data_IF_643780135705
#
_entry.id   IF_643780135705
#
_cell.length_a   1.000
_cell.length_b   1.000
_cell.length_c   1.000
_cell.angle_alpha   90.00
_cell.angle_beta   90.00
_cell.angle_gamma   90.00
#
_symmetry.space_group_name_H-M   'P 1'
#
loop_
_entity.id
_entity.type
_entity.pdbx_description
1 polymer ?
#
# COMPACT_ATOMS: atom_id res chain seq x y z
N UNK A 1 6.08 22.09 1.85
CA UNK A 1 6.29 20.60 1.91
C UNK A 1 6.54 20.26 3.32
N UNK A 2 7.55 21.09 4.38
CA UNK A 2 7.61 20.89 5.45
C UNK A 2 6.47 20.32 6.21
N UNK A 3 4.98 20.50 6.01
CA UNK A 3 3.77 20.42 7.11
C UNK A 3 3.57 19.46 6.04
N UNK A 4 3.65 18.36 5.16
CA UNK A 4 3.54 17.25 4.51
C UNK A 4 4.29 16.34 4.87
N UNK A 5 5.73 16.96 4.76
CA UNK A 5 6.90 15.57 5.83
C UNK A 5 6.22 15.28 7.52
N UNK A 6 6.32 16.55 7.93
CA UNK A 6 5.60 15.87 9.47
C UNK A 6 3.83 15.41 9.75
N UNK A 7 2.82 15.78 8.39
CA UNK A 7 2.41 14.91 8.68
C UNK A 7 2.59 13.35 8.13
N UNK A 8 3.13 13.20 7.24
CA UNK A 8 3.68 12.00 6.61
C UNK A 8 4.59 10.89 7.86
N UNK A 9 4.98 11.36 9.09
CA UNK A 9 5.58 10.38 10.19
C UNK A 9 4.44 10.16 11.33
N UNK A 10 3.76 11.63 11.34
CA UNK A 10 1.94 11.24 12.06
C UNK A 10 0.83 11.88 11.91
N UNK A 11 0.05 11.15 11.18
CA UNK A 11 -1.15 11.62 10.82
C UNK A 11 -1.89 12.14 11.79
N UNK A 12 -1.63 11.61 12.80
CA UNK A 12 -2.67 12.09 14.08
C UNK A 12 -2.05 13.13 15.47
N UNK A 13 -0.84 13.85 14.65
CA UNK A 13 -0.39 14.56 15.23
C UNK A 13 -1.72 15.53 15.31
N UNK A 14 -1.39 16.50 16.47
CA UNK A 14 -2.53 17.51 16.90
C UNK A 14 -2.03 18.51 16.34
N UNK A 15 -2.89 19.78 15.97
CA UNK A 15 -2.75 20.92 15.40
C UNK A 15 -1.88 21.57 16.06
N UNK A 16 -2.49 21.91 17.61
CA UNK A 16 -1.38 22.67 18.67
C UNK A 16 -0.21 21.96 18.13
N UNK A 17 0.35 20.89 18.56
CA UNK A 17 1.61 20.20 18.70
C UNK A 17 2.54 20.91 17.25
N UNK A 18 2.11 20.18 15.84
CA UNK A 18 2.01 20.64 14.69
C UNK A 18 2.53 22.03 14.71
N UNK A 19 2.08 23.40 15.21
CA UNK A 19 1.76 24.77 15.20
C UNK A 19 3.18 25.12 15.77
N UNK A 20 3.47 24.53 17.88
CA UNK A 20 4.93 24.63 18.02
C UNK A 20 5.72 24.14 17.06
N UNK A 21 5.78 23.10 16.37
CA UNK A 21 7.02 22.50 15.51
C UNK A 21 6.97 23.03 14.42
N UNK A 22 6.23 23.73 13.64
CA UNK A 22 6.49 24.30 12.64
C UNK A 22 6.78 25.82 12.35
N UNK A 23 6.23 26.42 13.91
CA UNK A 23 6.19 28.04 13.60
C UNK A 23 5.39 28.50 13.24
N UNK A 24 4.65 27.70 13.04
CA UNK A 24 2.91 28.60 11.88
C UNK A 24 1.72 28.19 13.33
N UNK A 25 0.87 29.59 12.95
CA UNK A 25 -0.26 29.45 13.92
C UNK A 25 -1.19 28.51 13.57
N UNK A 26 -1.94 28.23 14.99
CA UNK A 26 -2.75 26.82 14.39
C UNK A 26 -4.06 27.05 13.70
N UNK A 27 -4.39 28.38 13.41
CA UNK A 27 -5.66 28.47 12.50
C UNK A 27 -5.31 28.90 10.95
N UNK A 28 -3.95 29.01 10.54
CA UNK A 28 -3.27 28.95 9.24
C UNK A 28 -3.03 27.59 9.01
N UNK A 29 -2.34 26.56 9.86
CA UNK A 29 -2.20 25.17 9.69
C UNK A 29 -3.49 24.57 9.02
N UNK A 30 -4.85 24.54 10.03
CA UNK A 30 -5.97 24.21 9.92
C UNK A 30 -6.67 24.51 8.37
N UNK A 31 -6.37 25.67 8.45
CA UNK A 31 -6.39 26.03 6.73
C UNK A 31 -5.83 25.52 5.38
N UNK A 32 -3.90 25.57 6.08
CA UNK A 32 -3.34 24.76 4.81
C UNK A 32 -3.87 23.15 5.19
N UNK A 33 -3.97 22.43 5.95
CA UNK A 33 -4.43 21.12 5.98
C UNK A 33 -5.90 20.72 5.26
N UNK A 34 -7.00 21.57 5.38
CA UNK A 34 -7.94 21.65 4.58
C UNK A 34 -7.94 21.55 3.08
N UNK A 35 -7.26 22.87 2.74
CA UNK A 35 -6.91 23.08 1.40
C UNK A 35 -6.08 22.32 0.47
N UNK A 36 -5.07 21.12 1.11
CA UNK A 36 -4.44 20.49 0.64
C UNK A 36 -4.90 19.00 0.04
N UNK A 37 -5.97 18.58 1.48
CA UNK A 37 -7.19 18.07 1.20
C UNK A 37 -8.38 17.68 0.21
N UNK A 38 -8.92 19.76 0.15
CA UNK A 38 -9.47 19.67 -0.96
C UNK A 38 -8.92 19.71 -2.85
N UNK A 39 -7.41 19.97 -2.54
CA UNK A 39 -6.59 19.83 -3.61
C UNK A 39 -6.62 18.37 -3.86
N UNK A 40 -6.57 17.14 -3.30
CA UNK A 40 -6.62 15.55 -3.12
C UNK A 40 -4.98 15.61 -3.21
N UNK A 41 -3.88 16.46 -2.71
CA UNK A 41 -2.80 16.05 -2.41
C UNK A 41 -2.56 15.47 -1.39
N UNK A 42 -3.22 15.38 -0.53
CA UNK A 42 -3.80 14.49 0.72
C UNK A 42 -4.83 13.85 0.39
N UNK A 43 -4.74 12.50 0.51
CA UNK A 43 -6.70 11.25 -0.28
C UNK A 43 -6.82 10.72 0.46
N UNK A 44 -5.61 10.78 1.92
CA UNK A 44 -6.28 10.15 3.10
C UNK A 44 -5.29 10.62 4.38
N UNK A 45 -5.82 10.26 5.50
CA UNK A 45 -5.39 9.70 6.79
C UNK A 45 -5.32 8.48 6.66
N UNK A 46 -4.86 7.81 7.19
CA UNK A 46 -4.24 6.59 7.46
C UNK A 46 -3.58 5.60 8.69
N UNK A 47 -3.36 4.80 9.22
CA UNK A 47 -3.17 4.04 10.35
C UNK A 47 -2.16 2.98 9.54
N UNK A 48 -1.02 2.63 10.61
CA UNK A 48 -0.37 1.59 10.03
C UNK A 48 -0.78 0.83 11.35
N UNK A 49 -0.64 -0.23 10.94
CA UNK A 49 -0.79 -1.87 11.60
C UNK A 49 -0.35 -2.72 11.65
N UNK A 50 -0.12 -3.25 12.67
CA UNK A 50 0.58 -4.24 13.13
C UNK A 50 0.21 -5.63 13.00
N UNK A 51 -0.13 -6.06 11.81
CA UNK A 51 -0.81 -7.34 11.28
C UNK A 51 -0.19 -8.78 12.20
N UNK A 52 0.88 -8.45 12.27
CA UNK A 52 1.68 -9.86 13.56
C UNK A 52 0.68 -9.98 14.30
N UNK A 53 -0.14 -8.95 14.82
CA UNK A 53 -1.21 -9.36 16.17
C UNK A 53 -1.97 -9.69 15.68
N UNK A 54 -2.42 -9.46 14.18
CA UNK A 54 -3.73 -10.01 13.62
C UNK A 54 -3.68 -11.79 13.08
N UNK A 55 -2.70 -12.35 13.06
CA UNK A 55 -2.33 -13.87 12.76
C UNK A 55 -1.74 -13.50 11.49
N UNK A 56 -1.46 -12.13 11.09
CA UNK A 56 -0.79 -12.75 9.49
C UNK A 56 0.49 -12.79 9.80
N UNK A 57 1.26 -13.95 9.65
CA UNK A 57 2.89 -14.24 9.72
C UNK A 57 3.51 -14.10 8.39
N UNK A 58 2.71 -14.16 7.43
CA UNK A 58 3.38 -13.60 5.92
C UNK A 58 3.27 -12.95 4.84
N UNK A 59 3.62 -12.29 4.65
CA UNK A 59 3.53 -11.28 3.57
C UNK A 59 4.21 -11.41 2.37
N UNK A 60 3.90 -11.45 1.06
CA UNK A 60 4.50 -12.36 -0.43
C UNK A 60 3.97 -11.46 -1.17
N UNK A 61 4.92 -11.14 -2.24
CA UNK A 61 4.44 -10.35 -3.45
C UNK A 61 4.46 -11.26 -4.28
N UNK A 62 3.46 -11.84 -5.13
CA UNK A 62 2.97 -12.37 -7.05
C UNK A 62 3.15 -11.60 -7.90
N UNK A 63 4.53 -11.84 -8.76
CA UNK A 63 4.26 -11.75 -10.34
C UNK A 63 3.67 -12.51 -11.04
N UNK A 64 2.38 -11.91 -11.57
CA UNK A 64 1.48 -12.87 -13.01
C UNK A 64 1.86 -11.96 -13.95
N UNK A 65 1.78 -13.23 -14.87
CA UNK A 65 1.74 -12.98 -16.87
C UNK A 65 0.51 -13.65 -16.71
N UNK A 66 0.00 -12.85 -18.02
CA UNK A 66 -1.85 -13.20 -18.35
C UNK A 66 -1.97 -12.94 -19.66
N UNK A 67 -2.76 -13.21 -20.25
CA UNK A 67 -3.29 -12.80 -21.91
C UNK A 67 -4.15 -11.51 -21.05
N UNK A 68 -3.69 -10.73 -22.16
CA UNK A 68 -3.89 -8.80 -22.33
C UNK A 68 -5.36 -8.83 -22.71
N UNK A 69 -5.77 -10.08 -23.03
CA UNK A 69 -7.38 -9.81 -23.44
C UNK A 69 -8.39 -10.00 -22.14
N UNK A 70 -7.76 -10.37 -21.09
CA UNK A 70 -8.45 -10.74 -19.97
C UNK A 70 -8.28 -9.89 -18.37
N UNK A 71 -7.36 -8.85 -18.75
CA UNK A 71 -7.39 -7.74 -18.21
C UNK A 71 -7.93 -7.77 -16.91
N UNK A 72 -8.98 -7.37 -17.34
CA UNK A 72 -10.49 -6.66 -16.83
C UNK A 72 -10.76 -7.99 -15.41
N UNK A 73 -11.15 -9.13 -16.20
CA UNK A 73 -11.99 -10.11 -15.52
C UNK A 73 -10.84 -10.75 -14.16
N UNK A 74 -9.51 -11.00 -14.68
CA UNK A 74 -8.71 -10.92 -13.78
C UNK A 74 -8.21 -9.70 -12.70
N UNK A 75 -8.50 -8.84 -13.18
CA UNK A 75 -8.66 -7.70 -11.90
C UNK A 75 -9.89 -7.89 -11.03
N UNK A 76 -10.98 -8.32 -11.46
CA UNK A 76 -11.90 -8.30 -10.75
C UNK A 76 -11.66 -9.30 -10.04
N UNK A 77 -11.50 -10.71 -11.10
CA UNK A 77 -11.47 -11.68 -9.97
C UNK A 77 -10.27 -12.14 -8.32
N UNK A 78 -8.71 -10.96 -9.04
CA UNK A 78 -8.19 -11.22 -7.29
C UNK A 78 -8.49 -9.89 -7.14
N UNK A 79 -9.49 -8.93 -7.07
CA UNK A 79 -9.94 -8.28 -5.86
C UNK A 79 -10.89 -8.75 -4.87
N UNK A 80 -11.47 -9.74 -5.59
CA UNK A 80 -12.36 -10.88 -4.61
C UNK A 80 -11.43 -11.77 -3.77
N UNK A 81 -10.53 -11.71 -3.97
CA UNK A 81 -9.92 -12.92 -3.29
C UNK A 81 -8.76 -11.95 -1.45
N UNK A 82 -9.95 -12.27 -0.17
CA UNK A 82 -9.22 -11.59 0.34
C UNK A 82 -7.82 -11.26 0.83
N UNK A 83 -7.33 -12.20 0.68
CA UNK A 83 -6.02 -12.05 1.06
C UNK A 83 -5.03 -10.75 0.08
N UNK A 84 -5.52 -10.88 -0.76
CA UNK A 84 -5.03 -9.85 -2.35
C UNK A 84 -4.95 -8.44 -1.63
N UNK A 85 -4.22 -7.57 -1.21
CA UNK A 85 -4.22 -6.02 -0.35
C UNK A 85 -3.58 -5.49 -1.37
N UNK A 86 -3.08 -5.38 -2.60
CA UNK A 86 -3.16 -4.63 -3.73
C UNK A 86 -2.64 -5.33 -4.79
N UNK A 87 -2.76 -4.34 -5.79
CA UNK A 87 -2.84 -5.12 -7.31
C UNK A 87 -1.74 -3.74 -8.32
N UNK A 88 -1.07 -4.47 -8.68
CA UNK A 88 -0.53 -2.98 -9.33
C UNK A 88 0.34 -3.48 -11.12
N UNK A 89 -0.21 -2.85 -12.02
CA UNK A 89 0.07 -3.33 -13.31
C UNK A 89 1.50 -2.75 -13.56
N UNK A 90 2.64 -3.52 -14.15
CA UNK A 90 3.94 -3.13 -13.96
C UNK A 90 4.62 -3.33 -15.42
N UNK A 91 5.57 -3.06 -15.76
CA UNK A 91 6.48 -2.79 -16.99
C UNK A 91 7.68 -4.18 -16.39
N UNK A 92 7.91 -4.95 -17.27
CA UNK A 92 9.07 -5.65 -17.52
C UNK A 92 8.99 -7.27 -17.09
N UNK A 93 9.26 -8.44 -16.48
CA UNK A 93 9.07 -9.68 -16.37
C UNK A 93 7.70 -10.18 -16.06
N UNK A 94 6.84 -9.66 -15.43
CA UNK A 94 5.17 -9.73 -15.01
C UNK A 94 4.57 -8.42 -15.35
N UNK A 95 3.62 -8.74 -15.88
CA UNK A 95 2.57 -8.07 -16.15
C UNK A 95 1.62 -7.11 -15.00
N UNK A 96 1.57 -8.11 -13.95
CA UNK A 96 1.26 -7.29 -12.26
C UNK A 96 1.74 -8.45 -11.34
N UNK A 97 2.29 -6.93 -10.91
CA UNK A 97 2.54 -7.72 -9.48
C UNK A 97 1.04 -7.42 -8.03
N UNK A 98 0.82 -8.39 -7.19
CA UNK A 98 -0.29 -8.45 -6.43
C UNK A 98 0.60 -8.51 -5.19
N UNK A 99 -0.03 -7.79 -3.88
CA UNK A 99 0.84 -8.23 -2.66
C UNK A 99 -0.44 -9.51 -1.94
N UNK A 100 -0.13 -10.29 -1.33
CA UNK A 100 -0.79 -11.01 -0.66
C UNK A 100 -0.25 -11.06 0.49
N UNK A 101 -1.51 -11.07 1.75
CA UNK A 101 -1.06 -11.57 3.56
C UNK A 101 -1.90 -13.14 3.66
N UNK A 102 -1.15 -13.62 4.73
CA UNK A 102 -1.55 -14.81 4.70
C UNK A 102 -1.02 -15.41 6.06
N UNK A 103 -1.53 -16.31 7.00
CA UNK A 103 -2.03 -16.41 8.13
C UNK A 103 0.18 -17.24 8.47
N UNK A 104 0.38 -18.11 7.41
CA UNK A 104 1.61 -18.77 7.12
C UNK A 104 2.22 -19.09 5.55
N UNK A 105 2.86 -19.81 5.74
CA UNK A 105 3.36 -20.42 4.26
C UNK A 105 2.47 -21.41 3.81
N UNK A 106 1.55 -22.44 4.74
CA UNK A 106 0.66 -23.38 4.00
C UNK A 106 -0.62 -22.64 3.85
N UNK A 107 -0.81 -21.67 3.97
CA UNK A 107 -1.91 -20.62 4.27
C UNK A 107 -1.47 -19.70 2.60
N UNK A 108 -0.70 -19.47 2.21
CA UNK A 108 -0.29 -18.62 1.40
C UNK A 108 -0.16 -19.63 0.14
N UNK A 109 0.41 -20.81 0.33
CA UNK A 109 0.17 -21.63 -0.85
C UNK A 109 -0.73 -22.37 -1.62
N UNK A 110 -2.04 -22.46 -0.07
CA UNK A 110 -3.10 -22.92 -0.43
C UNK A 110 -3.86 -21.22 -1.43
N UNK A 111 -3.75 -19.66 -1.06
CA UNK A 111 -4.08 -19.46 -1.68
C UNK A 111 -3.84 -18.76 -3.43
N UNK A 112 -2.55 -19.33 -3.74
CA UNK A 112 -1.39 -19.41 -4.45
C UNK A 112 -2.31 -19.91 -5.52
N UNK A 113 -2.34 -21.73 -5.45
CA UNK A 113 -3.05 -22.76 -6.14
C UNK A 113 -4.20 -22.68 -6.35
N UNK A 114 -5.53 -22.93 -4.82
CA UNK A 114 -6.43 -22.78 -4.70
C UNK A 114 -7.33 -21.23 -4.82
N UNK A 115 -6.65 -20.09 -4.86
CA UNK A 115 -8.03 -19.04 -5.64
C UNK A 115 -7.10 -18.58 -6.56
N UNK A 116 -6.00 -17.93 -6.61
CA UNK A 116 -4.92 -17.69 -7.78
C UNK A 116 -4.64 -18.50 -9.08
N UNK A 117 -4.33 -19.46 -8.63
CA UNK A 117 -4.25 -20.57 -9.95
C UNK A 117 -5.40 -20.74 -10.76
N UNK A 118 -6.80 -20.66 -10.23
CA UNK A 118 -7.81 -21.20 -10.09
C UNK A 118 -8.66 -19.94 -11.53
N UNK A 119 -7.89 -18.80 -11.23
CA UNK A 119 -8.25 -18.10 -12.30
C UNK A 119 -7.42 -18.08 -13.66
N UNK A 120 -9.03 -18.43 -14.75
CA UNK A 120 -8.72 -18.71 -16.04
C UNK A 120 -7.47 -17.77 -16.68
N UNK A 121 -6.77 -17.46 -17.50
CA UNK A 121 -5.94 -17.10 -18.09
C UNK A 121 -5.31 -15.71 -17.80
N UNK A 122 -4.78 -16.70 -16.24
CA UNK A 122 -3.55 -16.24 -16.25
C UNK A 122 -2.22 -17.81 -16.28
N UNK A 123 -1.46 -17.38 -16.70
CA UNK A 123 -0.50 -18.13 -17.56
C UNK A 123 1.05 -18.87 -17.27
N UNK A 124 1.42 -17.68 -16.12
CA UNK A 124 2.17 -17.85 -14.81
C UNK A 124 2.33 -17.02 -13.71
N UNK A 125 2.62 -17.15 -12.96
CA UNK A 125 2.87 -16.89 -11.60
C UNK A 125 4.17 -16.82 -10.44
N UNK A 126 4.69 -15.95 -10.21
CA UNK A 126 6.07 -16.41 -9.32
C UNK A 126 5.75 -15.54 -8.04
N UNK A 127 5.86 -16.63 -7.03
CA UNK A 127 6.05 -15.75 -5.20
C UNK A 127 7.18 -15.51 -4.74
N UNK A 128 7.24 -14.43 -4.58
CA UNK A 128 8.31 -13.78 -3.43
C UNK A 128 7.84 -13.75 -2.41
N UNK A 129 8.70 -14.43 -1.09
CA UNK A 129 8.10 -14.17 0.37
C UNK A 129 8.72 -12.95 0.82
N UNK A 130 8.05 -12.28 1.31
CA UNK A 130 8.86 -11.39 2.04
C UNK A 130 9.29 -11.40 3.64
N UNK A 131 11.00 -11.23 3.63
CA UNK A 131 11.70 -11.51 4.63
C UNK A 131 11.85 -10.68 5.45
N UNK A 132 12.04 -9.59 5.04
CA UNK A 132 12.47 -8.25 5.70
C UNK A 132 11.95 -7.45 5.36
N UNK A 133 11.26 -6.35 5.70
CA UNK A 133 10.57 -5.09 5.40
C UNK A 133 11.28 -3.88 6.30
N UNK A 134 12.22 -2.75 5.55
CA UNK A 134 12.15 -1.42 5.78
C UNK A 134 11.70 0.03 5.36
N UNK A 135 11.22 0.49 6.26
CA UNK A 135 10.52 1.67 5.74
C UNK A 135 11.48 2.84 5.94
N UNK A 136 11.88 3.93 5.54
CA UNK A 136 12.08 5.14 5.51
C UNK A 136 11.29 6.33 5.39
N UNK A 137 11.67 7.22 6.02
CA UNK A 137 11.04 8.56 6.02
C UNK A 137 11.01 8.76 4.66
N UNK A 138 10.07 9.60 4.39
CA UNK A 138 9.63 10.62 3.08
C UNK A 138 10.50 11.82 2.88
N UNK A 139 11.93 11.74 2.84
CA UNK A 139 12.47 12.64 2.75
C UNK A 139 12.36 13.01 1.63
N UNK A 140 11.82 13.09 0.49
CA UNK A 140 11.57 13.67 -0.65
C UNK A 140 10.55 14.93 -0.57
N UNK A 141 9.90 14.50 0.49
CA UNK A 141 8.96 15.84 0.93
C UNK A 141 9.86 16.89 1.71
N UNK A 142 11.07 16.51 2.16
CA UNK A 142 11.73 17.43 3.11
C UNK A 142 12.74 18.20 2.09
N UNK A 143 13.08 18.52 0.73
CA UNK A 143 13.91 19.23 -0.18
C UNK A 143 13.19 20.31 -0.46
N UNK A 144 13.65 21.22 0.05
CA UNK A 144 13.24 22.82 -0.73
C UNK A 144 13.91 22.53 -2.14
N UNK A 145 12.47 22.71 -2.29
CA UNK A 145 12.18 23.39 -4.67
C UNK A 145 12.56 24.72 -4.74
#
# INVERSE_FOLDING_TARGET
MKLLFELSKDGNISVPALSKKLGISASVLYSRIKRLVKKKLIKKFTMEIDDSLLGIGVKASLGINRDPKFKIQIHKALLEITEVVSIVEVTGRFDTMIRVYAKDLEDLHSVVIEKIGKIECIQNTETFVELQKTDKELTYLNKNT
#
